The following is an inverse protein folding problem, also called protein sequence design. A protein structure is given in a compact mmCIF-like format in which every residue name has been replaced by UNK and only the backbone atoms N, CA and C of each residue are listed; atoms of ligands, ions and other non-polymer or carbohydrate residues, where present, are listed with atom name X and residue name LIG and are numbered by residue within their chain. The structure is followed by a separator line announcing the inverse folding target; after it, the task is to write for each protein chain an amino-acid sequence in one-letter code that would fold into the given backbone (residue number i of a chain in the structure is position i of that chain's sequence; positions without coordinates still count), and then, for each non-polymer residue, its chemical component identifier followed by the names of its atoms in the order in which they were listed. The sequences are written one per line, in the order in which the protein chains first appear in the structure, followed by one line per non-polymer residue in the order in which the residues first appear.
data_IF_325676107774
#
_entry.id   IF_325676107774
#
_cell.length_a   1.000
_cell.length_b   1.000
_cell.length_c   1.000
_cell.angle_alpha   90.00
_cell.angle_beta   90.00
_cell.angle_gamma   90.00
#
_symmetry.space_group_name_H-M   'P 1'
#
loop_
_entity.id
_entity.type
_entity.pdbx_description
1 polymer ?
#
# COMPACT_ATOMS: atom_id res chain seq x y z
N UNK A 1 -4.87 -39.43 40.85
CA UNK A 1 -6.43 -38.33 40.93
C UNK A 1 -5.18 -37.37 40.49
N UNK A 2 -4.26 -36.46 40.06
CA UNK A 2 -3.68 -35.76 40.36
C UNK A 2 -2.69 -35.18 38.73
N UNK A 3 -3.27 -36.23 37.65
CA UNK A 3 -2.09 -36.13 36.53
C UNK A 3 -2.90 -34.89 35.74
N UNK A 4 -4.47 -35.23 35.48
CA UNK A 4 -5.20 -34.98 34.38
C UNK A 4 -5.32 -33.23 35.32
N UNK A 5 -5.69 -32.71 36.34
CA UNK A 5 -5.45 -31.23 36.76
C UNK A 5 -4.24 -30.66 36.34
N UNK A 6 -3.22 -31.13 35.81
CA UNK A 6 -1.90 -30.73 35.56
C UNK A 6 -2.51 -30.46 33.82
N UNK A 7 -2.85 -31.12 32.84
CA UNK A 7 -3.34 -31.13 31.69
C UNK A 7 -4.51 -30.05 31.43
N UNK A 8 -5.53 -29.86 32.28
CA UNK A 8 -6.35 -28.96 32.15
C UNK A 8 -6.07 -27.44 32.28
N UNK A 9 -4.87 -27.20 33.75
CA UNK A 9 -4.44 -26.00 33.96
C UNK A 9 -3.45 -25.52 32.89
N UNK A 10 -2.94 -26.50 31.81
CA UNK A 10 -2.14 -25.98 30.75
C UNK A 10 -3.12 -25.68 29.22
N UNK A 11 -4.27 -26.59 29.21
CA UNK A 11 -5.20 -26.08 28.12
C UNK A 11 -6.13 -24.78 28.11
N UNK A 12 -6.15 -24.15 29.84
CA UNK A 12 -6.73 -22.85 30.20
C UNK A 12 -5.72 -21.82 29.91
N UNK A 13 -4.64 -22.08 29.91
CA UNK A 13 -3.36 -20.83 29.52
C UNK A 13 -3.35 -20.41 28.05
N UNK A 14 -3.34 -22.11 27.14
CA UNK A 14 -3.60 -21.67 25.89
C UNK A 14 -4.61 -20.71 25.31
N UNK A 15 -5.77 -20.74 26.04
CA UNK A 15 -6.82 -20.41 25.54
C UNK A 15 -6.58 -18.44 26.07
N UNK A 16 -6.08 -17.65 26.82
CA UNK A 16 -5.92 -16.79 27.28
C UNK A 16 -4.82 -15.88 26.26
N UNK A 17 -4.00 -16.35 25.38
CA UNK A 17 -3.18 -15.43 24.43
C UNK A 17 -3.63 -14.90 23.56
N UNK A 18 -5.19 -15.51 23.12
CA UNK A 18 -5.88 -14.43 21.41
C UNK A 18 -6.45 -13.21 22.14
N UNK A 19 -5.81 -12.38 23.37
CA UNK A 19 -6.48 -11.22 23.30
C UNK A 19 -5.41 -9.87 23.62
N UNK A 20 -4.91 -9.20 23.03
CA UNK A 20 -4.24 -8.02 22.02
C UNK A 20 -3.73 -7.98 20.65
N UNK A 21 -4.82 -7.81 19.93
CA UNK A 21 -4.58 -6.80 19.14
C UNK A 21 -5.34 -5.71 18.53
N UNK A 22 -5.69 -4.65 19.38
CA UNK A 22 -6.15 -3.60 19.32
C UNK A 22 -4.82 -2.52 19.01
N UNK A 23 -3.91 -2.35 17.69
CA UNK A 23 -3.12 -1.33 17.57
C UNK A 23 -3.89 -0.71 16.71
N UNK A 24 -3.94 0.56 17.36
CA UNK A 24 -4.32 2.10 16.21
C UNK A 24 -3.33 2.53 16.10
N UNK A 25 -2.57 1.98 15.46
CA UNK A 25 -1.48 2.55 14.82
C UNK A 25 -1.56 2.20 13.18
N UNK A 26 -1.27 4.00 12.52
CA UNK A 26 -1.49 4.53 11.14
C UNK A 26 -1.00 3.28 10.47
N UNK A 27 -1.82 2.51 9.78
CA UNK A 27 -1.57 1.13 9.32
C UNK A 27 -0.15 1.52 7.88
N UNK A 28 0.77 1.54 8.37
CA UNK A 28 2.22 1.95 7.24
C UNK A 28 1.95 0.76 6.68
N UNK A 29 1.87 0.71 5.34
CA UNK A 29 2.28 0.21 4.12
C UNK A 29 3.70 -0.22 3.33
N UNK A 30 4.01 -1.10 2.84
CA UNK A 30 5.04 -0.97 1.52
C UNK A 30 4.67 -1.51 0.21
N UNK A 31 5.04 -0.38 -0.75
CA UNK A 31 4.30 -0.28 -1.99
C UNK A 31 5.62 -0.71 -2.76
N UNK A 32 4.98 -1.05 -4.37
CA UNK A 32 6.27 -0.94 -5.32
C UNK A 32 5.38 -0.13 -6.18
N UNK A 33 6.09 0.72 -6.63
CA UNK A 33 6.27 1.37 -7.64
C UNK A 33 6.28 1.51 -9.07
N UNK A 34 6.04 1.73 -10.16
CA UNK A 34 6.47 1.21 -11.45
C UNK A 34 7.32 2.38 -11.75
N UNK A 35 8.13 1.52 -13.05
CA UNK A 35 8.78 2.66 -14.00
C UNK A 35 8.34 3.86 -14.52
N UNK A 36 6.79 3.95 -15.11
CA UNK A 36 5.83 4.62 -15.26
C UNK A 36 4.67 5.22 -14.84
N UNK A 37 4.23 6.69 -15.20
CA UNK A 37 3.21 7.20 -14.31
C UNK A 37 1.70 7.22 -15.45
N UNK A 38 0.93 7.51 -14.94
CA UNK A 38 -0.55 7.41 -15.83
C UNK A 38 -0.87 9.18 -15.30
N UNK A 39 -1.46 10.04 -16.47
CA UNK A 39 -2.26 11.00 -16.05
C UNK A 39 -3.83 10.25 -16.12
N UNK A 40 -4.61 10.98 -15.18
CA UNK A 40 -5.97 10.50 -15.06
C UNK A 40 -6.53 11.30 -14.51
N UNK A 41 -8.10 11.66 -14.61
CA UNK A 41 -8.73 12.86 -13.83
C UNK A 41 -8.90 11.84 -12.29
N UNK A 42 -9.25 12.58 -11.35
CA UNK A 42 -8.68 11.94 -10.02
C UNK A 42 -9.15 12.92 -9.08
N UNK A 43 -9.80 12.95 -8.28
CA UNK A 43 -10.55 13.43 -7.33
C UNK A 43 -12.16 14.34 -8.31
N UNK A 44 -12.14 15.32 -8.43
CA UNK A 44 -12.79 16.55 -8.73
C UNK A 44 -13.46 16.29 -10.47
N UNK A 45 -12.25 15.07 -10.66
CA UNK A 45 -11.75 15.19 -12.34
C UNK A 45 -10.71 15.90 -13.04
N UNK A 46 -9.90 16.29 -11.99
CA UNK A 46 -8.54 16.87 -12.49
C UNK A 46 -7.75 15.60 -13.05
N UNK A 47 -7.02 15.94 -14.43
CA UNK A 47 -6.07 15.68 -15.00
C UNK A 47 -4.77 15.62 -13.67
N UNK A 48 -4.65 14.53 -12.77
CA UNK A 48 -3.84 14.22 -11.82
C UNK A 48 -2.65 13.12 -12.44
N UNK A 49 -1.28 13.58 -12.38
CA UNK A 49 -0.26 12.86 -12.32
C UNK A 49 -0.51 11.22 -11.32
N UNK A 50 -0.77 9.81 -11.70
CA UNK A 50 -0.96 8.96 -11.10
C UNK A 50 0.41 7.51 -11.12
N UNK A 51 0.62 6.78 -10.32
CA UNK A 51 1.91 5.51 -10.16
C UNK A 51 0.99 4.72 -10.45
N UNK A 52 1.74 3.67 -11.45
CA UNK A 52 1.30 2.33 -11.19
C UNK A 52 2.07 1.56 -9.83
N UNK A 53 1.11 1.30 -8.90
CA UNK A 53 1.67 0.51 -7.53
C UNK A 53 1.07 -0.81 -7.69
N UNK A 54 2.10 -1.79 -6.85
CA UNK A 54 1.63 -2.78 -6.51
C UNK A 54 2.02 -2.99 -4.76
N UNK A 55 0.31 -3.12 -4.28
CA UNK A 55 0.65 -3.49 -2.96
C UNK A 55 1.14 -4.96 -2.22
N UNK A 56 1.81 -5.12 -1.13
CA UNK A 56 2.22 -6.18 -0.62
C UNK A 56 1.62 -7.61 -0.97
N UNK A 57 0.12 -7.63 -0.94
CA UNK A 57 -0.85 -8.62 -1.56
C UNK A 57 -1.24 -8.35 -3.02
N UNK A 58 -0.99 -7.46 -3.56
CA UNK A 58 -1.16 -7.27 -5.00
C UNK A 58 -0.47 -8.41 -6.15
N UNK A 59 -0.80 -8.76 -6.83
CA UNK A 59 -0.13 -9.07 -8.40
C UNK A 59 -0.19 -8.09 -9.47
N UNK A 60 -1.44 -7.13 -9.33
CA UNK A 60 -1.35 -6.20 -10.70
C UNK A 60 -1.08 -4.87 -10.11
N UNK A 61 -1.18 -3.97 -11.42
CA UNK A 61 -1.01 -2.84 -11.22
C UNK A 61 -1.88 -1.68 -11.50
N UNK A 62 -2.03 -0.57 -10.07
CA UNK A 62 -3.09 0.14 -10.00
C UNK A 62 -2.74 1.25 -9.75
N UNK A 63 -3.26 2.49 -10.58
CA UNK A 63 -3.39 4.03 -10.60
C UNK A 63 -3.39 4.52 -9.22
N UNK A 64 -2.37 5.02 -8.28
CA UNK A 64 -2.73 5.70 -6.93
C UNK A 64 -1.73 6.47 -6.70
N UNK A 65 -2.64 7.68 -5.98
CA UNK A 65 -2.19 9.03 -5.73
C UNK A 65 -1.33 8.54 -4.67
N UNK A 66 0.42 9.55 -5.01
CA UNK A 66 1.24 9.00 -3.85
C UNK A 66 1.97 10.79 -3.73
N UNK A 67 1.46 11.45 -2.04
CA UNK A 67 2.26 12.82 -2.03
C UNK A 67 3.91 12.03 -1.96
N UNK A 68 4.84 13.61 -2.06
CA UNK A 68 6.10 13.09 -1.40
C UNK A 68 7.07 12.31 -2.18
N UNK A 69 6.83 11.86 -3.24
CA UNK A 69 7.91 10.70 -4.13
C UNK A 69 8.20 11.90 -4.83
N UNK A 70 10.13 11.61 -4.19
CA UNK A 70 10.62 12.31 -5.36
C UNK A 70 10.75 11.26 -6.78
N UNK A 71 9.97 11.22 -7.30
CA UNK A 71 9.90 10.06 -9.25
C UNK A 71 10.50 10.56 -9.84
N UNK A 72 11.70 9.69 -10.17
CA UNK A 72 12.49 9.76 -11.56
C UNK A 72 12.04 8.39 -13.01
N UNK A 73 11.40 8.77 -13.83
CA UNK A 73 10.69 7.40 -14.94
C UNK A 73 12.10 7.04 -15.35
N UNK A 74 11.83 5.46 -16.02
CA UNK A 74 12.44 4.23 -15.66
C UNK A 74 13.60 3.47 -14.40
N UNK A 75 12.79 3.85 -13.21
CA UNK A 75 13.25 3.51 -12.17
C UNK A 75 12.04 2.66 -11.73
N UNK A 76 12.03 1.34 -10.93
CA UNK A 76 10.95 1.06 -9.77
C UNK A 76 11.22 1.39 -8.36
N UNK A 77 10.33 1.35 -7.84
CA UNK A 77 10.67 1.59 -6.30
C UNK A 77 10.31 1.05 -5.17
N UNK A 78 10.84 0.71 -4.50
CA UNK A 78 10.10 0.26 -2.93
C UNK A 78 9.95 1.38 -2.07
N UNK A 79 9.04 2.12 -2.00
CA UNK A 79 8.46 2.88 -0.90
C UNK A 79 7.55 2.16 0.35
N UNK A 80 8.30 3.32 1.66
CA UNK A 80 6.91 2.95 2.63
C UNK A 80 6.12 3.82 2.59
N UNK A 81 4.63 3.87 2.79
CA UNK A 81 3.67 4.96 2.70
C UNK A 81 3.50 4.58 3.96
N UNK A 82 1.71 5.73 4.02
CA UNK A 82 0.76 6.00 4.92
C UNK A 82 -0.30 6.15 4.15
N UNK A 83 -1.66 5.97 4.60
CA UNK A 83 -2.97 7.18 3.75
C UNK A 83 -2.73 8.42 4.10
N UNK A 84 -3.46 9.58 3.38
CA UNK A 84 -3.34 10.92 3.78
C UNK A 84 -4.35 10.99 4.92
N UNK A 85 -5.48 9.91 5.24
CA UNK A 85 -6.46 10.15 6.00
C UNK A 85 -7.90 10.99 5.69
N UNK A 86 -8.94 11.47 6.34
CA UNK A 86 -9.77 12.56 6.13
C UNK A 86 -9.33 13.82 5.97
N UNK A 87 -7.57 14.01 5.83
CA UNK A 87 -7.35 15.11 6.04
C UNK A 87 -7.54 16.05 4.26
N UNK A 88 -8.10 15.15 3.36
CA UNK A 88 -7.72 15.75 1.92
C UNK A 88 -9.23 15.28 1.21
N UNK A 89 -9.60 16.11 0.02
CA UNK A 89 -10.17 15.44 -0.78
C UNK A 89 -10.30 14.25 -1.88
N UNK A 90 -9.14 14.10 -1.47
CA UNK A 90 -8.18 12.62 -2.09
C UNK A 90 -8.09 11.65 -1.34
N UNK A 91 -8.62 10.23 -1.52
CA UNK A 91 -7.77 9.23 -0.88
C UNK A 91 -6.79 8.98 -1.72
N UNK A 92 -5.65 8.92 -0.75
CA UNK A 92 -4.59 8.43 -1.23
C UNK A 92 -3.28 8.04 -0.24
N UNK A 93 -1.62 8.09 -0.74
CA UNK A 93 -0.55 8.18 0.21
C UNK A 93 0.49 8.58 -0.09
N UNK A 94 0.93 8.84 1.38
CA UNK A 94 1.98 9.85 1.72
C UNK A 94 3.00 9.00 1.59
N UNK A 95 4.21 8.89 1.00
CA UNK A 95 5.79 8.58 0.97
C UNK A 95 6.26 9.08 2.02
N UNK A 96 6.66 8.09 2.62
CA UNK A 96 7.41 8.66 4.06
C UNK A 96 8.73 8.31 3.72
N UNK A 97 9.01 7.18 3.40
CA UNK A 97 10.30 6.82 2.40
C UNK A 97 10.65 5.98 1.14
N UNK A 98 11.99 6.16 0.70
CA UNK A 98 12.51 5.18 -0.30
C UNK A 98 12.65 4.30 0.17
N UNK A 99 12.68 2.48 0.08
CA UNK A 99 13.54 1.87 0.76
C UNK A 99 14.57 0.73 -0.89
N UNK A 100 13.84 0.96 -1.80
CA UNK A 100 14.83 0.92 -2.97
C UNK A 100 14.44 1.37 -4.04
N UNK A 101 15.71 1.81 -5.16
CA UNK A 101 15.59 2.33 -6.37
C UNK A 101 16.25 1.64 -7.28
N UNK A 102 15.64 1.02 -8.25
CA UNK A 102 16.11 -0.18 -9.37
C UNK A 102 15.91 0.81 -10.55
N UNK A 103 17.18 0.61 -11.64
CA UNK A 103 16.96 0.85 -12.90
C UNK A 103 16.45 0.01 -13.35
N UNK A 104 14.77 0.03 -13.95
CA UNK A 104 14.43 -0.77 -14.68
C UNK A 104 12.82 -0.45 -15.21
N UNK A 105 12.60 -0.94 -16.33
CA UNK A 105 11.37 -0.88 -16.75
C UNK A 105 10.40 -1.58 -16.92
N UNK A 106 9.27 -1.08 -15.93
CA UNK A 106 8.55 -2.20 -15.17
C UNK A 106 7.71 -2.80 -16.54
N UNK A 107 7.40 -4.26 -16.19
CA UNK A 107 6.61 -4.75 -16.98
C UNK A 107 5.08 -5.07 -16.86
N UNK A 108 4.32 -5.27 -17.95
CA UNK A 108 2.87 -5.56 -17.70
C UNK A 108 1.81 -4.30 -17.08
N UNK A 109 2.59 -3.20 -17.13
CA UNK A 109 1.30 -2.12 -16.82
C UNK A 109 -0.08 -2.00 -17.75
N UNK A 110 -0.92 -1.73 -17.58
CA UNK A 110 -2.26 -1.86 -17.67
C UNK A 110 -2.32 -0.69 -18.98
N UNK A 111 -2.70 -1.11 -19.96
CA UNK A 111 -2.60 -0.04 -21.06
C UNK A 111 -4.49 1.04 -21.07
N UNK A 112 -4.22 1.88 -20.29
CA UNK A 112 -5.41 2.92 -20.08
C UNK A 112 -5.14 4.24 -20.43
N UNK A 113 -5.84 4.11 -21.60
CA UNK A 113 -6.19 5.12 -22.39
C UNK A 113 -6.82 6.06 -21.66
N UNK A 114 -6.28 7.80 -21.97
CA UNK A 114 -7.29 8.87 -21.11
C UNK A 114 -8.15 8.89 -22.62
N UNK A 115 -9.66 8.65 -22.07
CA UNK A 115 -10.67 9.23 -22.43
C UNK A 115 -10.61 10.60 -23.23
N UNK A 116 -10.91 10.59 -24.58
CA UNK A 116 -10.50 11.86 -25.13
C UNK A 116 -12.01 12.87 -24.73
N UNK A 117 -12.25 13.75 -23.78
CA UNK A 117 -13.50 14.35 -24.26
C UNK A 117 -13.94 15.66 -25.62
N UNK A 118 -14.57 14.92 -25.95
CA UNK A 118 -15.06 15.77 -27.47
C UNK A 118 -15.66 16.69 -26.63
#
# INVERSE_FOLDING_TARGET
MKKYYSLVLLSVMIALLSSACSSDDEEKQVFTVASKTVVLPYGEGQPTRLYYVKTPSGSTWSPTFIENLDYEPGYEYVIEVKETGFRTDYMGYICLRVLSKTKKESEGLPNIMPKKTN
#
